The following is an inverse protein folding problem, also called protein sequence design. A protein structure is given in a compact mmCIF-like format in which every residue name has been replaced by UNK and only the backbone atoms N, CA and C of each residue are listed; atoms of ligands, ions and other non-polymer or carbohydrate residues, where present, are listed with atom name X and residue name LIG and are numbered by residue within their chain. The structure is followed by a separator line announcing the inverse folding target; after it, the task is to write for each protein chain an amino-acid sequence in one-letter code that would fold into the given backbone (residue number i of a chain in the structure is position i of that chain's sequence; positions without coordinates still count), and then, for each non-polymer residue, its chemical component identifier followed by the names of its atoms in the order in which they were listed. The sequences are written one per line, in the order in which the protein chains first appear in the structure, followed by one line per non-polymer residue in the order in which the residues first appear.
data_IF_965207944052
#
_entry.id   IF_965207944052
#
_cell.length_a   1.000
_cell.length_b   1.000
_cell.length_c   1.000
_cell.angle_alpha   90.00
_cell.angle_beta   90.00
_cell.angle_gamma   90.00
#
_symmetry.space_group_name_H-M   'P 1'
#
loop_
_entity.id
_entity.type
_entity.pdbx_description
1 polymer ?
#
# COMPACT_ATOMS: atom_id res chain seq x y z
N UNK A 1 5.18 -8.08 25.12
CA UNK A 1 5.44 -7.40 23.81
C UNK A 1 4.40 -7.82 22.84
N UNK A 2 4.37 -6.57 21.75
CA UNK A 2 3.58 -6.97 20.28
C UNK A 2 4.69 -6.91 19.38
N UNK A 3 4.87 -7.82 18.41
CA UNK A 3 5.14 -7.50 17.01
C UNK A 3 4.84 -7.76 15.76
N UNK A 4 4.72 -6.65 15.16
CA UNK A 4 3.88 -6.90 13.56
C UNK A 4 4.44 -7.74 12.94
N UNK A 5 3.98 -8.75 12.14
CA UNK A 5 4.44 -9.57 11.10
C UNK A 5 4.27 -10.27 9.70
N UNK A 6 5.36 -9.63 9.01
CA UNK A 6 4.03 -9.79 7.30
C UNK A 6 4.09 -11.18 7.38
N UNK A 7 2.52 -11.47 7.17
CA UNK A 7 1.73 -12.37 6.83
C UNK A 7 0.62 -12.95 7.70
N UNK A 8 -0.07 -13.88 7.58
CA UNK A 8 -0.82 -14.04 8.27
C UNK A 8 -0.80 -14.73 9.28
N UNK A 9 -1.39 -14.50 10.82
CA UNK A 9 -1.35 -14.83 12.30
C UNK A 9 -2.83 -16.08 12.43
N UNK A 10 -2.10 -17.33 12.67
CA UNK A 10 -2.67 -18.50 12.66
C UNK A 10 -2.46 -19.08 14.00
N UNK A 11 -3.56 -18.93 14.76
CA UNK A 11 -2.87 -20.05 15.92
C UNK A 11 -2.49 -19.36 17.04
N UNK A 12 -1.54 -18.23 16.89
CA UNK A 12 -0.70 -18.00 16.91
C UNK A 12 0.75 -17.74 16.37
N UNK A 13 0.58 -18.30 15.44
CA UNK A 13 1.83 -18.28 14.69
C UNK A 13 2.15 -18.20 13.49
N UNK A 14 2.62 -17.67 13.01
CA UNK A 14 3.09 -16.77 11.29
C UNK A 14 4.16 -18.04 10.64
N UNK A 15 3.95 -18.07 9.43
CA UNK A 15 5.14 -18.75 8.67
C UNK A 15 5.09 -17.38 7.76
N UNK A 16 6.61 -16.51 8.08
CA UNK A 16 6.79 -15.29 7.24
C UNK A 16 6.43 -15.48 5.55
N UNK A 17 6.38 -14.41 4.73
CA UNK A 17 6.12 -14.64 3.54
C UNK A 17 7.61 -14.52 2.43
N UNK A 18 8.32 -13.93 3.15
CA UNK A 18 9.98 -13.32 2.41
C UNK A 18 11.11 -14.06 3.13
N UNK A 19 11.13 -14.31 4.34
CA UNK A 19 11.83 -14.96 5.28
C UNK A 19 11.59 -16.73 5.55
N UNK A 20 12.27 -17.20 6.11
CA UNK A 20 12.19 -18.66 6.17
C UNK A 20 11.85 -19.18 7.62
N UNK A 21 11.48 -17.84 8.62
CA UNK A 21 11.04 -18.19 9.80
C UNK A 21 9.76 -18.14 10.23
N UNK A 22 9.74 -18.83 11.10
CA UNK A 22 8.62 -19.28 11.70
C UNK A 22 8.34 -19.31 12.93
N UNK A 23 7.27 -18.23 13.11
CA UNK A 23 7.27 -17.35 14.71
C UNK A 23 6.44 -18.17 15.48
N UNK A 24 6.22 -18.06 16.78
CA UNK A 24 5.14 -18.61 17.16
C UNK A 24 5.64 -17.94 19.09
N UNK A 25 4.45 -17.29 19.40
CA UNK A 25 4.21 -16.20 20.79
C UNK A 25 4.75 -17.19 22.01
N UNK A 26 4.59 -18.38 21.91
CA UNK A 26 4.72 -19.09 23.41
C UNK A 26 6.47 -19.01 23.57
N UNK A 27 6.86 -19.81 22.06
CA UNK A 27 8.55 -19.46 22.50
C UNK A 27 9.20 -18.76 21.81
N UNK A 28 8.23 -17.29 21.20
CA UNK A 28 9.13 -16.32 21.71
C UNK A 28 9.08 -15.86 23.05
N UNK A 29 8.01 -15.74 23.68
CA UNK A 29 7.80 -15.58 25.04
C UNK A 29 8.66 -15.80 25.51
N UNK A 30 9.48 -17.63 25.85
CA UNK A 30 9.63 -17.91 26.33
C UNK A 30 11.16 -17.91 26.25
N UNK A 31 11.93 -17.72 24.85
CA UNK A 31 12.98 -17.63 24.42
C UNK A 31 13.47 -15.81 24.66
N UNK A 32 12.72 -14.95 25.11
CA UNK A 32 13.08 -13.87 25.33
C UNK A 32 12.25 -13.31 26.56
N UNK A 33 12.52 -14.25 27.37
CA UNK A 33 12.30 -14.37 28.74
C UNK A 33 11.05 -12.81 29.22
N UNK A 34 9.95 -12.86 28.06
CA UNK A 34 8.62 -12.42 28.66
C UNK A 34 7.64 -12.79 28.82
N UNK A 35 6.86 -12.10 30.15
CA UNK A 35 5.27 -12.75 30.54
C UNK A 35 4.43 -12.82 28.93
N UNK A 36 4.81 -12.22 27.74
CA UNK A 36 3.48 -12.37 27.09
C UNK A 36 4.16 -11.79 26.12
N UNK A 37 3.82 -12.31 24.56
CA UNK A 37 3.95 -12.08 23.69
C UNK A 37 2.89 -12.26 22.72
N UNK A 38 2.56 -11.19 21.58
CA UNK A 38 1.36 -11.15 20.77
C UNK A 38 1.79 -10.94 19.07
N UNK A 39 1.47 -11.57 18.49
CA UNK A 39 2.08 -11.59 16.77
C UNK A 39 0.67 -10.94 16.20
N UNK A 40 1.01 -9.62 15.73
CA UNK A 40 0.03 -9.29 14.70
C UNK A 40 0.18 -9.27 13.16
N UNK A 41 -0.45 -8.96 12.13
CA UNK A 41 -0.67 -8.81 10.55
C UNK A 41 0.09 -7.33 10.89
N UNK A 42 0.97 -7.05 10.20
CA UNK A 42 1.47 -5.91 9.51
C UNK A 42 0.69 -4.62 9.22
N UNK A 43 -0.36 -5.38 8.50
CA UNK A 43 -1.32 -4.48 7.92
C UNK A 43 -2.47 -3.83 8.99
N UNK A 44 -2.63 -4.94 9.81
CA UNK A 44 -3.42 -5.19 10.77
C UNK A 44 -3.29 -3.74 11.65
N UNK A 45 -1.49 -3.91 12.12
CA UNK A 45 -0.96 -2.89 12.45
C UNK A 45 -1.15 -1.58 12.32
N UNK A 46 -0.76 -1.39 11.14
CA UNK A 46 -1.03 0.26 10.24
C UNK A 46 -2.55 0.53 10.68
N UNK A 47 -3.61 -0.11 10.34
CA UNK A 47 -5.17 0.15 10.69
C UNK A 47 -4.91 0.35 12.04
N UNK A 48 -4.87 -0.36 13.07
CA UNK A 48 -4.76 -0.02 14.35
C UNK A 48 -4.46 1.19 14.55
N UNK A 49 -3.51 1.89 13.77
CA UNK A 49 -2.72 3.31 14.06
C UNK A 49 -3.86 4.92 13.67
N UNK A 50 -4.49 3.90 13.01
CA UNK A 50 -4.78 5.26 12.17
C UNK A 50 -5.98 6.11 12.90
N UNK A 51 -7.01 5.83 13.74
CA UNK A 51 -7.47 6.51 14.56
C UNK A 51 -6.74 7.60 15.91
N UNK A 52 -5.16 6.97 16.27
CA UNK A 52 -4.53 8.02 16.64
C UNK A 52 -3.36 8.70 16.41
N UNK A 53 -3.68 9.12 14.93
CA UNK A 53 -2.39 9.39 13.95
C UNK A 53 -2.76 11.14 14.59
N UNK A 54 -1.71 11.45 14.26
CA UNK A 54 -1.32 12.99 14.29
C UNK A 54 -1.63 14.06 13.03
N UNK A 55 -2.18 14.78 12.84
CA UNK A 55 -1.73 15.66 11.63
C UNK A 55 -0.83 15.73 10.80
N UNK A 56 0.97 15.78 11.92
CA UNK A 56 2.17 15.79 11.43
C UNK A 56 2.46 14.38 11.14
N UNK A 57 1.45 13.25 11.15
CA UNK A 57 1.74 11.90 11.28
C UNK A 57 1.42 11.45 9.43
N UNK A 58 0.87 12.10 8.70
CA UNK A 58 -0.05 12.41 7.60
C UNK A 58 -0.02 13.50 6.45
N UNK A 59 0.19 13.13 4.85
CA UNK A 59 -0.11 14.52 4.15
C UNK A 59 -1.33 14.07 3.79
N UNK A 60 -2.03 15.12 3.40
CA UNK A 60 -3.79 15.28 2.95
C UNK A 60 -3.14 15.31 1.34
N UNK A 61 -3.81 14.52 0.28
CA UNK A 61 -3.87 14.54 -0.84
C UNK A 61 -5.59 14.75 -1.12
N UNK A 62 -6.55 14.87 -0.05
CA UNK A 62 -7.72 14.99 -0.55
C UNK A 62 -8.13 15.43 0.96
N UNK A 63 -9.04 16.89 1.22
CA UNK A 63 -9.46 16.91 2.52
C UNK A 63 -10.39 16.10 2.65
N UNK A 64 -11.49 16.25 1.40
CA UNK A 64 -12.95 16.03 1.76
C UNK A 64 -13.63 15.83 2.80
N UNK A 65 -14.80 15.25 3.47
CA UNK A 65 -15.40 15.54 4.33
C UNK A 65 -15.65 14.20 4.89
N UNK A 66 -14.63 14.16 6.09
CA UNK A 66 -15.07 12.73 6.96
C UNK A 66 -16.53 12.27 7.34
N UNK A 67 -16.97 11.18 6.93
CA UNK A 67 -18.70 10.79 7.81
C UNK A 67 -18.29 10.18 9.43
N UNK A 68 -18.18 10.66 10.17
CA UNK A 68 -17.86 10.02 11.52
C UNK A 68 -18.37 8.80 11.46
N UNK A 69 -17.75 7.72 12.62
CA UNK A 69 -17.72 6.50 12.49
C UNK A 69 -18.52 5.53 10.96
N UNK A 70 -18.26 6.06 10.41
CA UNK A 70 -18.40 5.53 8.55
C UNK A 70 -16.96 4.70 8.48
N UNK A 71 -17.00 3.32 7.43
CA UNK A 71 -15.70 2.80 7.43
C UNK A 71 -13.96 3.17 6.42
N UNK A 72 -13.27 3.17 7.12
CA UNK A 72 -11.96 3.71 6.73
C UNK A 72 -11.11 2.67 5.72
N UNK A 73 -10.95 2.97 4.95
CA UNK A 73 -10.12 1.85 4.02
C UNK A 73 -8.27 2.17 3.96
N UNK A 74 -7.74 1.53 4.18
CA UNK A 74 -5.59 1.10 4.02
C UNK A 74 -5.50 0.50 2.48
N UNK A 75 -4.05 0.91 2.00
CA UNK A 75 -3.92 0.77 0.78
C UNK A 75 -2.63 1.25 1.31
N UNK A 76 -1.65 -1.05 1.47
CA UNK A 76 -0.47 -0.18 1.72
C UNK A 76 0.62 -1.26 0.52
N UNK A 77 1.16 -0.49 -0.52
CA UNK A 77 2.53 -0.83 -1.39
C UNK A 77 3.18 -1.07 -0.78
N UNK A 78 3.93 -1.87 -0.72
CA UNK A 78 5.18 -2.73 0.22
C UNK A 78 5.84 -3.20 -1.27
N UNK A 79 6.29 -4.38 -0.35
CA UNK A 79 7.22 -5.67 -1.33
C UNK A 79 6.35 -6.13 -2.46
N UNK A 80 4.72 -6.25 -1.85
CA UNK A 80 3.43 -6.47 -2.16
C UNK A 80 2.48 -5.50 -1.94
N UNK A 81 1.06 -5.87 -2.11
CA UNK A 81 -0.16 -4.83 -2.09
C UNK A 81 -1.23 -5.13 -0.65
N UNK A 82 -0.51 -4.58 0.72
CA UNK A 82 -2.06 -4.85 1.28
C UNK A 82 -3.42 -4.11 1.52
N UNK A 83 -3.89 -4.41 1.19
CA UNK A 83 -5.55 -3.64 1.62
C UNK A 83 -6.37 -4.35 2.95
N UNK A 84 -6.55 -3.48 3.54
CA UNK A 84 -7.15 -3.44 4.75
C UNK A 84 -8.25 -2.54 5.14
N UNK A 85 -9.31 -2.48 5.65
CA UNK A 85 -10.19 -1.49 6.07
C UNK A 85 -10.88 -1.62 7.87
N UNK A 86 -11.29 -0.50 8.34
CA UNK A 86 -11.64 -0.03 9.73
C UNK A 86 -13.31 -0.16 9.52
N UNK A 87 -13.97 -1.00 10.59
CA UNK A 87 -15.62 -0.47 10.65
C UNK A 87 -15.69 -0.27 11.96
N UNK A 88 -16.78 0.63 12.51
CA UNK A 88 -17.09 0.88 14.02
C UNK A 88 -17.53 -0.01 14.39
N UNK A 89 -17.56 -0.54 15.32
CA UNK A 89 -18.64 -1.57 15.77
C UNK A 89 -19.70 -0.89 17.05
N UNK A 90 -19.55 0.36 17.33
CA UNK A 90 -20.16 0.87 18.33
C UNK A 90 -19.58 1.60 19.35
N UNK A 91 -18.45 1.06 19.16
CA UNK A 91 -17.65 2.01 20.40
C UNK A 91 -16.26 2.20 20.24
N UNK A 92 -15.90 1.75 18.86
CA UNK A 92 -14.02 2.06 18.70
C UNK A 92 -13.76 1.39 16.94
N UNK A 93 -13.13 1.93 16.29
CA UNK A 93 -12.64 1.17 15.03
C UNK A 93 -11.96 -0.12 15.47
N UNK A 94 -12.36 -0.82 14.23
CA UNK A 94 -11.84 -2.65 14.25
C UNK A 94 -11.36 -2.88 13.12
N UNK A 95 -10.50 -3.42 12.85
CA UNK A 95 -9.54 -3.16 11.84
C UNK A 95 -10.04 -4.54 11.20
N UNK A 96 -10.30 -4.84 10.05
CA UNK A 96 -10.69 -6.01 8.88
C UNK A 96 -9.63 -6.83 8.15
N UNK A 97 -9.19 -7.39 8.12
CA UNK A 97 -7.71 -7.88 7.18
C UNK A 97 -8.37 -8.31 5.88
N UNK A 98 -7.43 -7.88 5.05
CA UNK A 98 -8.07 -8.50 3.60
C UNK A 98 -7.21 -9.00 2.52
N UNK A 99 -6.99 -9.77 1.66
CA UNK A 99 -6.50 -10.12 0.64
C UNK A 99 -6.70 -9.39 -0.46
N UNK A 100 -6.85 -8.21 -1.10
CA UNK A 100 -7.70 -6.96 -1.52
C UNK A 100 -6.54 -7.18 -2.76
N UNK A 101 -5.33 -6.55 -2.44
CA UNK A 101 -4.40 -6.80 -3.82
C UNK A 101 -3.93 -8.00 -4.57
N UNK A 102 -4.90 -9.28 -4.14
CA UNK A 102 -4.77 -10.21 -4.75
C UNK A 102 -5.92 -10.26 -5.87
N UNK A 103 -6.80 -9.26 -5.80
CA UNK A 103 -7.88 -9.30 -6.78
C UNK A 103 -7.51 -8.83 -8.40
N UNK A 104 -8.41 -8.91 -9.34
CA UNK A 104 -8.35 -8.65 -10.37
C UNK A 104 -7.83 -7.53 -10.98
N UNK A 105 -6.73 -7.15 -11.49
CA UNK A 105 -6.07 -5.75 -11.95
C UNK A 105 -6.85 -5.23 -13.19
N UNK A 106 -7.62 -4.00 -12.99
CA UNK A 106 -8.93 -3.15 -12.96
C UNK A 106 -8.13 -2.05 -14.37
N UNK A 107 -8.31 -2.16 -15.28
CA UNK A 107 -7.44 -0.95 -15.98
C UNK A 107 -8.54 -0.34 -16.49
N UNK A 108 -8.29 0.87 -16.13
CA UNK A 108 -8.94 2.37 -16.43
C UNK A 108 -8.53 3.04 -18.06
N UNK A 109 -7.97 2.77 -18.38
CA UNK A 109 -7.55 3.32 -19.53
C UNK A 109 -6.60 2.60 -20.90
N UNK A 110 -6.49 2.89 -21.80
CA UNK A 110 -6.18 1.97 -23.27
C UNK A 110 -4.45 1.89 -22.84
N UNK A 111 -3.54 2.46 -22.11
CA UNK A 111 -2.67 2.11 -21.84
C UNK A 111 -2.24 1.13 -20.82
N UNK A 112 -2.96 0.99 -19.26
CA UNK A 112 -3.13 0.21 -18.51
C UNK A 112 -3.79 -0.85 -19.42
N UNK A 113 -4.58 -1.02 -20.64
CA UNK A 113 -5.20 -2.09 -20.98
C UNK A 113 -4.10 -2.83 -21.74
N UNK A 114 -3.10 -2.39 -22.34
CA UNK A 114 -1.80 -3.19 -23.12
C UNK A 114 -0.87 -3.44 -21.84
N UNK A 115 -0.80 -2.57 -20.66
CA UNK A 115 0.14 -3.23 -19.69
C UNK A 115 -0.59 -4.67 -18.95
N UNK A 116 -1.80 -4.93 -18.90
CA UNK A 116 -2.63 -6.48 -18.48
C UNK A 116 -2.70 -6.88 -19.75
N UNK A 117 -2.50 -6.58 -21.00
CA UNK A 117 -2.65 -7.86 -22.13
C UNK A 117 -1.06 -8.57 -22.07
N UNK A 118 -0.13 -7.46 -22.03
CA UNK A 118 1.57 -7.85 -21.90
C UNK A 118 1.68 -8.68 -20.25
N UNK A 119 0.86 -8.57 -19.31
CA UNK A 119 1.21 -9.49 -18.38
C UNK A 119 0.71 -10.45 -18.21
N UNK A 120 -0.68 -10.66 -19.03
CA UNK A 120 -1.11 -11.89 -19.49
C UNK A 120 -0.53 -12.88 -20.22
N UNK A 121 0.13 -12.54 -20.90
CA UNK A 121 1.06 -13.42 -21.98
C UNK A 121 2.15 -13.85 -21.00
N UNK A 122 2.33 -13.84 -19.27
CA UNK A 122 3.32 -14.37 -18.93
C UNK A 122 2.31 -14.74 -17.47
N UNK A 123 1.44 -14.81 -17.43
CA UNK A 123 0.59 -15.05 -16.34
C UNK A 123 -0.79 -15.63 -16.45
N UNK A 124 -1.41 -16.37 -15.54
CA UNK A 124 -3.03 -17.18 -15.92
C UNK A 124 -3.70 -16.05 -15.49
N UNK A 125 -3.48 -15.33 -14.12
CA UNK A 125 -4.02 -14.04 -13.62
C UNK A 125 -2.80 -13.11 -13.18
N UNK A 126 -3.05 -11.87 -13.23
CA UNK A 126 -3.13 -10.19 -13.29
C UNK A 126 -3.52 -9.94 -12.23
N UNK A 127 -3.01 -9.88 -10.47
CA UNK A 127 -3.33 -9.20 -9.75
C UNK A 127 -3.15 -8.01 -9.61
N UNK A 128 -3.73 -6.74 -9.18
CA UNK A 128 -3.31 -5.74 -8.50
C UNK A 128 -2.06 -5.33 -8.05
N UNK A 129 -1.70 -6.13 -7.03
CA UNK A 129 -0.37 -6.54 -6.53
C UNK A 129 0.70 -6.79 -7.54
N UNK A 130 0.29 -7.27 -8.84
CA UNK A 130 1.12 -7.53 -9.57
C UNK A 130 1.90 -6.42 -10.93
N UNK A 131 1.20 -5.08 -10.54
CA UNK A 131 1.49 -4.06 -11.22
C UNK A 131 1.53 -2.60 -9.93
N UNK A 132 1.01 -2.62 -8.76
CA UNK A 132 0.50 -1.59 -7.42
C UNK A 132 1.48 -2.43 -6.79
N UNK A 133 2.76 -2.61 -6.71
CA UNK A 133 3.47 -2.91 -5.57
C UNK A 133 5.20 -2.61 -6.04
N UNK A 134 6.07 -3.06 -5.15
CA UNK A 134 7.48 -2.87 -5.40
C UNK A 134 7.47 -4.07 -6.72
N UNK A 135 7.28 -5.35 -5.95
CA UNK A 135 7.48 -6.34 -7.53
C UNK A 135 7.11 -5.67 -8.60
N UNK A 136 5.96 -5.19 -8.52
CA UNK A 136 5.11 -4.12 -9.98
C UNK A 136 5.20 -3.58 -10.44
N UNK A 137 6.11 -2.97 -9.30
CA UNK A 137 7.13 -1.47 -10.15
C UNK A 137 7.87 -1.88 -11.49
N UNK A 138 8.79 -2.99 -11.25
CA UNK A 138 9.91 -3.43 -12.75
C UNK A 138 8.70 -4.00 -13.38
N UNK A 139 7.72 -4.61 -13.47
CA UNK A 139 6.90 -5.16 -14.63
C UNK A 139 6.29 -4.00 -15.62
N UNK A 140 5.80 -2.64 -14.67
CA UNK A 140 5.62 -1.43 -15.31
C UNK A 140 6.86 -0.79 -16.33
N UNK A 141 7.57 -0.50 -16.05
CA UNK A 141 9.45 -0.12 -16.31
C UNK A 141 9.55 -1.36 -17.83
N UNK A 142 9.48 -2.39 -17.50
CA UNK A 142 9.70 -2.98 -18.50
C UNK A 142 8.72 -2.99 -19.81
N UNK A 143 7.63 -2.95 -19.24
CA UNK A 143 6.03 -2.74 -20.12
C UNK A 143 6.74 -1.46 -21.14
N UNK A 144 7.44 -0.20 -20.05
CA UNK A 144 7.11 0.92 -20.99
C UNK A 144 8.28 1.12 -21.55
N UNK A 145 9.57 0.19 -21.53
CA UNK A 145 10.95 0.09 -22.38
C UNK A 145 10.32 -0.83 -23.52
N UNK A 146 9.71 -1.51 -23.31
CA UNK A 146 9.85 -2.73 -23.98
C UNK A 146 8.85 -2.44 -25.34
N UNK A 147 7.71 -2.47 -24.98
CA UNK A 147 5.99 -2.21 -25.60
C UNK A 147 5.99 -0.52 -26.22
N UNK A 148 6.00 0.27 -25.48
CA UNK A 148 6.32 1.61 -25.52
C UNK A 148 7.25 2.31 -25.81
N UNK A 149 8.96 1.82 -25.84
CA UNK A 149 9.73 2.51 -26.46
C UNK A 149 10.36 3.45 -25.35
N UNK A 150 9.59 3.67 -24.27
CA UNK A 150 9.93 4.61 -23.70
C UNK A 150 11.31 4.95 -23.68
N UNK A 151 12.23 6.10 -23.51
CA UNK A 151 13.71 6.18 -24.09
C UNK A 151 14.43 5.60 -21.75
N UNK A 152 15.54 4.71 -22.23
CA UNK A 152 15.89 4.48 -21.14
C UNK A 152 17.42 4.57 -21.10
N UNK A 153 17.99 5.64 -20.02
CA UNK A 153 19.38 6.13 -20.26
C UNK A 153 20.66 5.32 -20.10
N UNK A 154 21.69 5.39 -20.72
CA UNK A 154 22.26 3.86 -20.38
C UNK A 154 23.08 4.02 -18.87
N UNK A 155 22.90 5.33 -18.67
CA UNK A 155 23.28 5.27 -16.80
C UNK A 155 22.12 4.15 -16.11
N UNK A 156 20.71 4.80 -16.32
CA UNK A 156 19.76 3.83 -15.71
C UNK A 156 19.94 2.76 -16.17
N UNK A 157 19.94 2.29 -17.36
CA UNK A 157 20.20 0.90 -18.00
C UNK A 157 21.46 0.02 -17.16
N UNK A 158 22.88 0.73 -16.64
CA UNK A 158 23.64 0.18 -15.90
C UNK A 158 23.02 -0.21 -14.70
N UNK A 159 22.45 1.39 -14.09
CA UNK A 159 21.60 0.91 -12.62
C UNK A 159 21.14 -0.21 -12.45
N UNK A 160 20.45 -0.43 -13.59
CA UNK A 160 19.36 -1.19 -13.09
C UNK A 160 19.89 -2.67 -13.09
N UNK A 161 20.76 -3.36 -13.75
CA UNK A 161 21.16 -4.05 -14.45
C UNK A 161 22.29 -4.80 -13.53
N UNK A 162 23.32 -4.22 -12.41
CA UNK A 162 23.60 -3.94 -11.17
C UNK A 162 22.74 -4.01 -10.09
N UNK A 163 21.43 -3.76 -9.91
CA UNK A 163 21.25 -3.34 -8.68
C UNK A 163 20.27 -4.74 -8.02
N UNK A 164 20.21 -4.94 -6.71
CA UNK A 164 19.34 -5.72 -6.05
C UNK A 164 17.81 -5.50 -6.20
N UNK A 165 17.98 -4.44 -6.15
CA UNK A 165 16.71 -3.76 -6.01
C UNK A 165 16.18 -2.92 -7.11
N UNK A 166 15.89 -3.25 -7.45
CA UNK A 166 15.41 -2.39 -9.19
C UNK A 166 14.44 -1.65 -8.75
N UNK A 167 13.44 -1.58 -7.91
CA UNK A 167 12.22 -0.57 -7.36
C UNK A 167 12.89 0.56 -6.67
N UNK A 168 13.61 0.52 -5.85
CA UNK A 168 14.40 1.35 -5.07
C UNK A 168 15.24 2.20 -6.30
N UNK A 169 15.84 2.17 -7.62
CA UNK A 169 16.57 2.64 -8.29
C UNK A 169 15.43 3.36 -9.28
N UNK A 170 14.30 2.04 -9.79
CA UNK A 170 13.24 3.07 -10.13
C UNK A 170 12.44 4.30 -9.82
N UNK A 171 12.20 4.23 -8.09
CA UNK A 171 11.72 5.38 -7.68
C UNK A 171 12.02 6.47 -7.24
N UNK A 172 13.77 6.07 -6.75
CA UNK A 172 15.25 7.15 -6.72
C UNK A 172 15.43 7.99 -7.99
N UNK A 173 14.96 7.62 -9.11
CA UNK A 173 15.46 7.72 -10.34
C UNK A 173 14.37 8.91 -10.94
N UNK A 174 12.75 8.21 -10.72
CA UNK A 174 12.21 8.80 -10.80
C UNK A 174 11.90 10.50 -10.21
N UNK A 175 12.02 10.28 -8.91
CA UNK A 175 11.69 11.58 -8.13
C UNK A 175 13.25 12.36 -7.77
N UNK A 176 14.25 12.08 -8.59
CA UNK A 176 15.47 12.88 -8.27
C UNK A 176 15.67 14.22 -9.40
N UNK A 177 15.55 14.99 -8.67
CA UNK A 177 15.36 16.51 -9.63
C UNK A 177 16.50 17.19 -10.61
N UNK A 178 17.45 16.37 -10.36
CA UNK A 178 19.11 15.90 -11.03
C UNK A 178 19.69 15.19 -12.17
N UNK A 179 18.72 14.57 -11.96
CA UNK A 179 19.42 13.22 -13.03
C UNK A 179 17.38 12.51 -13.94
N UNK A 180 16.80 12.92 -14.15
CA UNK A 180 15.28 12.77 -15.39
C UNK A 180 15.99 11.67 -15.61
N UNK A 181 14.74 10.49 -15.29
CA UNK A 181 14.87 9.40 -16.02
C UNK A 181 13.41 9.36 -17.11
N UNK A 182 13.37 9.62 -18.07
CA UNK A 182 11.69 9.38 -18.10
C UNK A 182 11.06 8.46 -18.32
N UNK A 183 11.96 7.35 -18.46
CA UNK A 183 11.45 5.95 -18.31
C UNK A 183 10.89 5.74 -16.92
N UNK A 184 11.64 6.11 -15.85
CA UNK A 184 11.62 6.24 -14.49
C UNK A 184 10.33 7.18 -14.04
N UNK A 185 10.30 7.96 -14.33
CA UNK A 185 9.00 9.15 -14.13
C UNK A 185 8.09 8.19 -14.81
N UNK A 186 7.80 8.30 -16.14
CA UNK A 186 6.64 7.37 -16.97
C UNK A 186 6.26 6.42 -16.13
N UNK A 187 7.20 5.56 -15.68
CA UNK A 187 6.82 4.12 -14.74
C UNK A 187 6.02 4.37 -13.17
N UNK A 188 6.38 5.62 -12.56
CA UNK A 188 5.87 5.84 -11.54
C UNK A 188 4.58 6.62 -11.34
N UNK A 189 4.75 7.54 -13.17
CA UNK A 189 3.05 8.22 -13.32
C UNK A 189 1.97 7.06 -13.14
N UNK A 190 2.95 6.06 -14.16
CA UNK A 190 1.36 5.11 -13.68
C UNK A 190 1.50 4.36 -12.59
N UNK A 191 2.23 3.95 -12.37
CA UNK A 191 2.18 3.41 -10.99
C UNK A 191 1.29 4.27 -9.87
N UNK A 192 0.99 5.61 -9.83
CA UNK A 192 0.61 6.40 -8.57
C UNK A 192 -0.67 6.25 -9.74
N UNK A 193 -1.25 6.75 -10.98
CA UNK A 193 -2.25 6.14 -11.48
C UNK A 193 -3.34 4.81 -10.91
N UNK A 194 -2.67 3.88 -10.90
CA UNK A 194 -2.92 2.70 -10.70
C UNK A 194 -3.64 2.37 -9.17
N UNK A 195 -2.58 3.15 -8.17
CA UNK A 195 -2.50 2.53 -6.87
C UNK A 195 -4.16 3.84 -6.51
N UNK A 196 -3.87 4.72 -7.21
CA UNK A 196 -5.39 6.15 -6.77
C UNK A 196 -6.60 4.84 -7.73
N UNK A 197 -6.38 4.68 -8.73
CA UNK A 197 -7.10 3.43 -9.20
C UNK A 197 -8.39 2.47 -8.27
N UNK A 198 -6.82 1.77 -7.70
CA UNK A 198 -7.47 1.04 -6.49
C UNK A 198 -8.05 1.22 -5.18
N UNK A 199 -7.16 2.44 -4.77
CA UNK A 199 -7.87 2.93 -3.65
C UNK A 199 -9.23 3.84 -3.58
N UNK A 200 -9.92 3.94 -5.04
CA UNK A 200 -10.64 4.86 -5.37
C UNK A 200 -12.13 3.17 -5.68
N UNK A 201 -11.46 1.54 -6.11
CA UNK A 201 -12.24 0.80 -5.41
C UNK A 201 -11.90 0.33 -4.48
N UNK A 202 -11.22 0.36 -3.13
CA UNK A 202 -11.75 -0.25 -2.40
C UNK A 202 -12.58 1.01 -1.40
N UNK A 203 -12.37 2.08 -1.89
CA UNK A 203 -13.18 3.19 -1.20
C UNK A 203 -14.72 2.68 -1.49
N UNK A 204 -15.20 2.27 -2.52
CA UNK A 204 -16.41 2.27 -3.14
C UNK A 204 -16.80 0.21 -2.37
N UNK A 205 -15.80 -0.01 -2.36
CA UNK A 205 -16.58 -2.28 -1.73
C UNK A 205 -16.82 -1.68 -0.55
N UNK A 206 -16.16 -0.52 0.18
CA UNK A 206 -16.32 -0.67 1.74
C UNK A 206 -16.94 0.28 2.60
N UNK A 207 -17.76 1.51 1.30
CA UNK A 207 -18.11 2.84 1.76
C UNK A 207 -17.43 3.44 2.61
N UNK A 208 -15.56 3.43 2.19
CA UNK A 208 -14.56 4.25 2.84
C UNK A 208 -14.56 5.66 3.28
N UNK A 209 -16.57 6.71 3.94
CA UNK A 209 -16.59 7.59 3.88
C UNK A 209 -16.05 8.37 4.99
N UNK A 210 -15.24 7.30 5.69
CA UNK A 210 -14.37 7.67 7.07
C UNK A 210 -12.94 8.50 6.38
N UNK A 211 -12.38 7.96 5.69
CA UNK A 211 -11.18 8.45 4.26
C UNK A 211 -10.67 6.92 4.22
N UNK A 212 -9.99 7.49 2.89
CA UNK A 212 -8.40 6.66 2.82
C UNK A 212 -7.02 7.22 3.22
N UNK A 213 -6.56 5.78 3.22
CA UNK A 213 -5.17 5.47 3.97
C UNK A 213 -3.97 4.90 3.23
N UNK A 214 -2.82 5.89 2.56
CA UNK A 214 -1.97 5.26 1.75
C UNK A 214 -0.78 4.45 2.69
N UNK A 215 -0.65 3.96 3.09
CA UNK A 215 0.68 3.36 3.71
C UNK A 215 1.43 3.07 3.06
N UNK A 216 2.92 2.05 4.11
CA UNK A 216 4.14 1.37 3.09
C UNK A 216 4.67 2.46 2.83
N UNK A 217 6.28 1.50 2.79
CA UNK A 217 7.56 2.54 2.08
C UNK A 217 7.38 2.99 0.87
N UNK A 218 6.72 2.58 -0.01
CA UNK A 218 6.87 3.25 -1.52
C UNK A 218 5.88 4.37 -1.97
N UNK A 219 4.70 4.48 -0.65
CA UNK A 219 3.83 5.96 -0.98
C UNK A 219 5.05 6.90 -0.27
N UNK A 220 5.75 6.84 0.82
CA UNK A 220 6.20 7.38 1.51
C UNK A 220 7.77 8.08 0.34
N UNK A 221 8.09 6.94 -0.46
CA UNK A 221 9.66 6.96 -1.50
C UNK A 221 8.72 8.23 -2.81
N UNK A 222 8.00 7.90 -2.90
CA UNK A 222 7.08 8.03 -4.15
C UNK A 222 6.18 9.30 -3.66
N UNK A 223 6.19 10.05 -2.19
CA UNK A 223 4.99 10.78 -1.78
C UNK A 223 5.19 12.66 -3.05
N UNK A 224 6.57 12.78 -3.35
CA UNK A 224 6.81 13.85 -4.39
C UNK A 224 6.41 13.91 -5.78
N UNK A 225 6.12 12.25 -6.45
CA UNK A 225 5.63 11.85 -7.46
C UNK A 225 3.80 12.03 -7.41
N UNK A 226 3.63 11.67 -5.97
CA UNK A 226 2.10 12.04 -5.90
C UNK A 226 1.67 13.28 -6.24
N UNK A 227 1.16 13.50 -7.59
CA UNK A 227 0.73 14.82 -7.92
C UNK A 227 -0.91 14.70 -7.07
N UNK A 228 -1.43 15.07 -6.54
CA UNK A 228 -2.92 15.51 -5.96
C UNK A 228 -3.87 15.20 -7.10
N UNK A 229 -3.65 16.67 -8.08
CA UNK A 229 -4.38 16.39 -8.98
C UNK A 229 -4.27 15.54 -9.95
N UNK A 230 -3.41 14.71 -10.36
CA UNK A 230 -3.53 13.26 -11.07
C UNK A 230 -4.06 12.30 -10.27
N UNK A 231 -3.70 12.31 -8.73
CA UNK A 231 -4.34 11.24 -8.03
C UNK A 231 -5.73 11.04 -8.07
N UNK A 232 -6.38 12.51 -7.67
CA UNK A 232 -7.52 12.24 -7.59
C UNK A 232 -8.04 12.29 -9.20
N UNK A 233 -7.93 12.79 -9.76
CA UNK A 233 -8.50 12.53 -10.91
C UNK A 233 -8.82 10.79 -11.57
N UNK A 234 -7.76 10.27 -11.21
CA UNK A 234 -7.75 8.50 -11.08
C UNK A 234 -8.43 7.93 -9.81
N UNK A 235 -8.82 8.35 -9.26
CA UNK A 235 -9.30 8.08 -7.96
C UNK A 235 -10.74 8.21 -7.90
N UNK A 236 -11.16 9.13 -8.70
CA UNK A 236 -13.01 9.89 -8.21
C UNK A 236 -13.00 9.47 -9.84
N UNK A 237 -12.18 8.50 -11.10
CA UNK A 237 -12.80 7.92 -12.30
C UNK A 237 -14.03 6.62 -12.31
N UNK A 238 -15.17 7.08 -11.07
CA UNK A 238 -15.82 6.26 -10.99
C UNK A 238 -17.01 6.49 -11.49
N UNK A 239 -17.61 7.43 -12.51
CA UNK A 239 -18.67 7.32 -13.31
C UNK A 239 -19.85 8.49 -12.46
N UNK A 240 -20.71 8.09 -12.64
CA UNK A 240 -21.72 8.66 -10.95
C UNK A 240 -21.55 8.45 -9.67
N UNK A 241 -20.52 7.64 -9.55
CA UNK A 241 -20.14 7.45 -8.01
C UNK A 241 -19.15 8.43 -8.11
N UNK A 242 -18.53 9.09 -8.99
CA UNK A 242 -17.12 10.44 -8.71
C UNK A 242 -17.71 11.47 -7.55
N UNK A 243 -18.81 12.07 -7.41
CA UNK A 243 -19.18 12.83 -6.15
C UNK A 243 -19.27 12.28 -4.94
N UNK A 244 -19.40 11.17 -4.93
CA UNK A 244 -19.04 10.41 -3.31
C UNK A 244 -18.03 10.35 -3.38
N UNK A 245 -17.39 9.94 -4.44
CA UNK A 245 -15.41 9.63 -3.93
C UNK A 245 -14.46 11.18 -4.02
N UNK A 246 -14.89 11.92 -4.59
CA UNK A 246 -14.47 13.67 -4.20
C UNK A 246 -14.73 13.80 -2.77
N UNK A 247 -15.66 13.19 -2.16
CA UNK A 247 -16.13 13.74 -0.60
C UNK A 247 -14.95 12.88 0.59
N UNK A 248 -14.92 11.80 -0.18
CA UNK A 248 -13.85 10.72 0.67
C UNK A 248 -12.51 11.11 0.89
N UNK A 249 -11.86 12.09 2.38
CA UNK A 249 -10.59 12.08 2.78
C UNK A 249 -9.56 10.96 2.01
N UNK A 250 -8.38 11.97 1.32
CA UNK A 250 -7.48 11.19 1.42
C UNK A 250 -5.95 10.80 1.95
N UNK A 251 -5.05 10.53 2.76
CA UNK A 251 -3.95 11.04 3.16
C UNK A 251 -3.23 9.43 2.61
N UNK A 252 -2.08 9.92 2.68
CA UNK A 252 -0.55 9.27 2.63
C UNK A 252 0.14 9.57 4.30
N UNK A 253 0.35 7.86 4.43
CA UNK A 253 0.88 8.16 6.12
C UNK A 253 2.50 8.32 6.26
N UNK A 254 3.31 9.28 6.67
CA UNK A 254 4.28 9.49 6.40
C UNK A 254 5.35 8.90 7.83
N UNK A 255 4.45 8.42 9.30
CA UNK A 255 5.18 7.46 9.90
C UNK A 255 5.57 6.31 9.49
N UNK A 256 6.32 5.44 10.92
CA UNK A 256 5.70 4.38 11.23
C UNK A 256 4.91 3.45 11.96
N UNK A 257 2.85 3.28 10.80
CA UNK A 257 2.05 3.16 11.43
C UNK A 257 1.78 1.59 12.32
N UNK A 258 2.82 1.14 11.63
CA UNK A 258 3.13 -0.43 12.38
C UNK A 258 2.95 -0.45 13.80
N UNK A 259 4.19 0.11 14.05
CA UNK A 259 4.75 0.49 15.03
C UNK A 259 3.85 1.53 16.02
N UNK A 260 3.29 2.03 15.95
CA UNK A 260 2.07 3.36 16.19
C UNK A 260 1.29 1.74 16.78
N UNK A 261 0.48 1.37 15.80
CA UNK A 261 -0.66 0.29 16.15
C UNK A 261 -0.34 -0.69 17.02
N UNK A 262 0.91 -1.59 17.03
CA UNK A 262 1.37 -2.37 17.78
C UNK A 262 1.16 -1.90 19.04
N UNK A 263 1.94 -0.43 19.51
CA UNK A 263 2.09 0.21 20.77
C UNK A 263 0.78 0.06 21.20
N UNK A 264 -0.55 1.26 20.42
CA UNK A 264 -1.71 1.27 20.79
C UNK A 264 -2.44 -0.43 21.50
N UNK A 265 -2.09 -1.60 20.58
CA UNK A 265 -2.72 -2.09 20.91
C UNK A 265 -2.53 -3.13 22.36
N UNK A 266 -0.85 -2.85 22.73
CA UNK A 266 -0.28 -3.09 23.63
C UNK A 266 -1.05 -2.86 24.71
N UNK A 267 -0.69 -1.17 24.05
CA UNK A 267 -1.79 -0.11 25.64
C UNK A 267 -3.11 -0.71 26.00
N UNK A 268 -4.09 -1.08 25.13
CA UNK A 268 -5.30 -1.20 25.53
C UNK A 268 -5.32 -2.73 26.13
N UNK A 269 -4.39 -3.59 25.69
CA UNK A 269 -4.56 -5.12 26.26
C UNK A 269 -3.84 -5.26 27.99
N UNK A 270 -3.25 -3.81 28.10
CA UNK A 270 -2.11 -4.18 29.70
C UNK A 270 -2.78 -5.07 30.86
N UNK A 271 -4.34 -4.85 30.58
CA UNK A 271 -4.73 -5.14 32.03
C UNK A 271 -5.37 -7.06 32.16
N UNK A 272 -5.20 -7.59 30.78
CA UNK A 272 -5.77 -8.54 30.25
C UNK A 272 -4.65 -9.76 30.31
N UNK A 273 -2.90 -9.12 30.42
CA UNK A 273 -2.01 -10.14 30.62
C UNK A 273 -0.98 -9.98 32.42
#
# INVERSE_FOLDING_TARGET
AIFDVAGPVIKKSVATTNLPWVMDEDSLASNLNLKSVHLMNDLEAVARAIPVLRDSDIVTLNIGEPVPKAAIGVVAPGTGLGESFLVWDGSRYVPQSSEGGHTSFAPTETRQIRLLEHMLARADHVSVERVCSGIGIPNIYEYLRDLEHVYETPEIARRIASAEDRTKVIINSAVDPHNESPLCRATIEMFVAILAGEAGNLALKVLAAGGIYLAGGIVVHTLSALDEPAFMRAFTNKGRLSELLKRIPVHAITTNAALLGAATYGLENLTDY
#
